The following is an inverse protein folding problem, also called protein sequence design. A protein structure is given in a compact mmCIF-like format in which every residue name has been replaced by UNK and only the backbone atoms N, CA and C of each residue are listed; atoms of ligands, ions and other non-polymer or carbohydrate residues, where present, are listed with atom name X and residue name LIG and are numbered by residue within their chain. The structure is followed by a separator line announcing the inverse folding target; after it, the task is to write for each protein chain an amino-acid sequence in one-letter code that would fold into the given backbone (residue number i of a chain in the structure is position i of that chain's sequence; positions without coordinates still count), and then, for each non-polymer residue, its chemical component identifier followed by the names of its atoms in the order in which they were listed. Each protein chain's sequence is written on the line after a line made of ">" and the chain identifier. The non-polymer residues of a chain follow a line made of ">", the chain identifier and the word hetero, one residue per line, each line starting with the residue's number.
data_IF_159959819290
#
_entry.id   IF_159959819290
#
_cell.length_a   1.000
_cell.length_b   1.000
_cell.length_c   1.000
_cell.angle_alpha   90.00
_cell.angle_beta   90.00
_cell.angle_gamma   90.00
#
_symmetry.space_group_name_H-M   'P 1'
#
loop_
_entity.id
_entity.type
_entity.pdbx_description
1 polymer ?
#
# COMPACT_ATOMS: atom_id res chain seq x y z
N UNK A 1 -22.88 -8.78 -16.75
CA UNK A 1 -21.16 -8.67 -16.72
C UNK A 1 -21.26 -8.67 -15.10
N UNK A 2 -19.79 -9.24 -14.31
CA UNK A 2 -19.62 -8.55 -13.20
C UNK A 2 -18.59 -7.47 -12.84
N UNK A 3 -18.83 -7.65 -12.08
CA UNK A 3 -17.35 -6.21 -11.27
C UNK A 3 -16.70 -6.39 -10.36
N UNK A 4 -15.60 -6.53 -9.83
CA UNK A 4 -14.75 -7.25 -8.45
C UNK A 4 -13.72 -5.80 -8.29
N UNK A 5 -14.09 -5.45 -6.66
CA UNK A 5 -12.79 -5.20 -6.13
C UNK A 5 -11.45 -5.74 -5.93
N UNK A 6 -10.50 -5.04 -6.72
CA UNK A 6 -9.15 -5.55 -6.96
C UNK A 6 -8.55 -5.30 -5.08
N UNK A 7 -7.94 -6.09 -4.11
CA UNK A 7 -7.79 -6.20 -2.76
C UNK A 7 -6.65 -5.57 -2.78
N UNK A 8 -6.66 -4.47 -1.91
CA UNK A 8 -5.24 -4.12 -0.96
C UNK A 8 -3.74 -5.30 -1.22
N UNK A 9 -2.59 -5.03 -1.58
CA UNK A 9 -1.44 -5.49 -1.65
C UNK A 9 -0.18 -4.45 -1.22
N UNK A 10 1.01 -5.27 -0.70
CA UNK A 10 1.90 -3.75 -0.73
C UNK A 10 2.94 -3.98 -1.78
N UNK A 11 3.63 -3.59 -2.11
CA UNK A 11 4.41 -3.38 -3.13
C UNK A 11 5.82 -2.09 -2.43
N UNK A 12 6.61 -2.98 -2.88
CA UNK A 12 8.29 -2.65 -3.02
C UNK A 12 8.72 -1.63 -4.35
N UNK A 13 9.59 -1.02 -4.62
CA UNK A 13 10.23 -0.69 -5.42
C UNK A 13 11.62 -1.68 -5.45
N UNK A 14 12.04 -2.29 -6.75
CA UNK A 14 13.44 -3.10 -6.42
C UNK A 14 14.66 -2.50 -6.60
N UNK A 15 15.63 -2.09 -5.96
CA UNK A 15 16.71 -1.29 -5.72
C UNK A 15 17.85 -2.37 -6.58
N UNK A 16 17.61 -3.54 -7.11
CA UNK A 16 18.87 -4.24 -6.99
C UNK A 16 19.61 -4.52 -6.39
N UNK A 17 19.39 -3.94 -4.29
CA UNK A 17 20.26 -4.81 -3.65
C UNK A 17 20.07 -6.26 -3.67
N UNK A 18 21.22 -6.77 -2.83
CA UNK A 18 21.33 -8.05 -2.20
C UNK A 18 20.66 -8.18 -1.40
N UNK A 19 20.16 -7.44 -0.44
CA UNK A 19 19.30 -7.63 0.46
C UNK A 19 17.57 -7.64 -0.11
N UNK A 20 17.33 -7.23 -0.52
CA UNK A 20 16.01 -7.29 -1.60
C UNK A 20 16.19 -8.45 -2.86
N UNK A 21 17.74 -9.09 -3.18
CA UNK A 21 17.22 -10.41 -3.92
C UNK A 21 17.16 -11.64 -2.66
N UNK A 22 17.89 -11.05 -1.53
CA UNK A 22 17.49 -12.63 -0.78
C UNK A 22 16.35 -12.32 -0.21
N UNK A 23 15.48 -11.11 0.28
CA UNK A 23 14.14 -11.54 0.02
C UNK A 23 13.59 -11.63 -0.09
N UNK A 24 13.25 -11.44 -1.34
CA UNK A 24 12.49 -12.22 -2.57
C UNK A 24 12.81 -13.73 -3.04
N UNK A 25 14.25 -14.08 -2.92
CA UNK A 25 14.85 -15.20 -3.29
C UNK A 25 14.80 -14.91 -4.87
N UNK A 26 14.99 -14.01 -5.05
CA UNK A 26 15.73 -13.65 -6.99
C UNK A 26 16.59 -14.91 -7.50
N UNK A 27 15.43 -15.31 -8.11
CA UNK A 27 17.27 -16.29 -9.31
C UNK A 27 17.79 -15.68 -10.33
N UNK A 28 19.04 -15.65 -10.15
CA UNK A 28 20.23 -14.77 -10.66
C UNK A 28 20.50 -15.85 -12.30
N UNK A 29 19.94 -15.48 -12.99
CA UNK A 29 20.49 -16.55 -14.54
C UNK A 29 21.39 -15.71 -15.36
N UNK A 30 21.75 -14.92 -14.97
CA UNK A 30 22.67 -13.64 -15.07
C UNK A 30 24.18 -14.30 -16.33
N UNK A 31 24.80 -14.11 -16.92
CA UNK A 31 26.20 -14.63 -18.26
C UNK A 31 27.03 -14.09 -17.06
N UNK A 32 28.28 -14.96 -16.75
CA UNK A 32 29.80 -14.42 -16.45
C UNK A 32 30.09 -14.74 -17.85
N UNK A 33 30.99 -13.49 -18.14
CA UNK A 33 32.39 -13.08 -19.29
C UNK A 33 33.52 -12.85 -18.42
N UNK A 34 34.41 -13.85 -18.34
CA UNK A 34 35.48 -13.48 -17.33
C UNK A 34 35.28 -13.40 -15.74
N UNK A 35 35.65 -12.01 -15.73
CA UNK A 35 35.11 -11.43 -14.07
C UNK A 35 34.43 -10.27 -14.40
N UNK A 36 33.84 -9.92 -15.01
CA UNK A 36 32.09 -9.26 -15.50
C UNK A 36 31.25 -10.00 -15.61
N UNK A 37 30.39 -9.61 -14.28
CA UNK A 37 29.03 -10.60 -13.88
C UNK A 37 27.49 -9.87 -14.75
N UNK A 38 27.07 -10.07 -15.71
CA UNK A 38 25.70 -9.19 -16.19
C UNK A 38 24.55 -10.14 -15.30
N UNK A 39 23.93 -9.61 -14.58
CA UNK A 39 23.08 -10.13 -13.84
C UNK A 39 21.80 -10.43 -14.73
N UNK A 40 20.95 -11.46 -14.46
CA UNK A 40 19.38 -11.29 -15.06
C UNK A 40 18.81 -12.23 -14.08
N UNK A 41 18.23 -11.09 -13.28
CA UNK A 41 17.44 -11.62 -12.09
C UNK A 41 15.57 -11.57 -12.30
N UNK A 42 15.52 -13.41 -11.48
CA UNK A 42 13.81 -13.66 -11.84
C UNK A 42 12.83 -13.93 -10.88
N UNK A 43 12.38 -13.59 -10.21
CA UNK A 43 11.06 -13.42 -9.29
C UNK A 43 10.16 -14.86 -10.16
N UNK A 44 10.11 -15.89 -9.04
CA UNK A 44 9.85 -17.13 -9.20
C UNK A 44 8.08 -17.01 -9.45
N UNK A 45 7.50 -17.37 -10.72
CA UNK A 45 6.30 -17.55 -10.72
C UNK A 45 5.64 -15.81 -11.28
N UNK A 46 6.51 -15.27 -11.65
CA UNK A 46 6.18 -13.79 -12.02
C UNK A 46 7.23 -13.50 -13.51
N UNK A 47 8.47 -13.93 -13.58
CA UNK A 47 9.29 -13.88 -14.72
C UNK A 47 10.64 -12.90 -14.67
N UNK A 48 11.11 -12.30 -15.01
CA UNK A 48 12.61 -11.36 -15.32
C UNK A 48 11.91 -9.83 -14.30
N UNK A 49 12.70 -9.62 -13.60
CA UNK A 49 12.52 -8.07 -12.86
C UNK A 49 13.64 -7.24 -12.75
N UNK A 50 13.50 -6.40 -13.25
CA UNK A 50 14.87 -5.21 -13.56
C UNK A 50 14.58 -4.07 -12.50
N UNK A 51 15.80 -3.13 -12.23
CA UNK A 51 15.88 -2.43 -11.18
C UNK A 51 15.22 -1.55 -11.17
N UNK A 52 14.16 -1.08 -10.50
CA UNK A 52 13.08 0.03 -10.64
C UNK A 52 11.59 -0.21 -11.10
N UNK A 53 11.65 -2.01 -11.31
CA UNK A 53 10.40 -2.84 -10.98
C UNK A 53 9.86 -2.61 -9.61
N UNK A 54 8.34 -3.04 -9.95
CA UNK A 54 7.99 -3.64 -8.25
C UNK A 54 7.53 -4.45 -8.24
N UNK A 55 7.80 -4.80 -6.86
CA UNK A 55 7.18 -6.59 -6.52
C UNK A 55 6.45 -6.03 -5.62
N UNK A 56 5.21 -6.55 -6.05
CA UNK A 56 3.92 -6.45 -5.08
C UNK A 56 3.60 -8.07 -4.62
N UNK A 57 3.09 -7.91 -3.13
CA UNK A 57 3.32 -8.53 -2.47
C UNK A 57 1.32 -8.61 -1.82
N UNK A 58 1.18 -9.85 -2.04
CA UNK A 58 -0.45 -9.90 -2.03
C UNK A 58 -1.09 -10.44 -0.44
N UNK A 59 -2.49 -10.56 -0.22
CA UNK A 59 -2.90 -11.12 0.84
C UNK A 59 -2.53 -12.78 1.44
N UNK A 60 -1.78 -13.72 0.47
CA UNK A 60 -1.66 -14.68 1.00
C UNK A 60 -0.23 -14.91 1.16
N UNK A 61 0.52 -13.35 0.79
CA UNK A 61 2.52 -13.63 0.52
C UNK A 61 2.83 -13.90 -1.06
N UNK A 62 1.72 -14.29 -1.60
CA UNK A 62 2.34 -14.15 -2.97
C UNK A 62 2.65 -12.71 -3.82
N UNK A 63 4.24 -13.47 -4.53
CA UNK A 63 4.32 -12.25 -5.29
C UNK A 63 4.58 -11.94 -6.68
N UNK A 64 4.56 -10.82 -6.71
CA UNK A 64 4.16 -10.87 -8.57
C UNK A 64 5.20 -9.42 -8.77
N UNK A 65 5.85 -9.08 -10.12
CA UNK A 65 6.41 -8.11 -10.65
C UNK A 65 5.61 -7.31 -11.18
N UNK A 66 5.69 -5.92 -11.24
CA UNK A 66 5.11 -5.13 -12.17
C UNK A 66 6.42 -3.89 -12.47
N UNK A 67 6.03 -3.47 -13.58
CA UNK A 67 6.80 -2.47 -14.77
C UNK A 67 6.42 -1.34 -14.06
N UNK A 68 7.20 -0.18 -13.52
CA UNK A 68 7.44 1.05 -13.07
C UNK A 68 6.09 1.83 -13.66
N UNK A 69 6.77 1.65 -14.92
CA UNK A 69 5.30 2.63 -16.20
C UNK A 69 3.77 2.28 -15.62
N UNK A 70 3.49 0.69 -15.97
CA UNK A 70 2.43 0.55 -15.79
C UNK A 70 1.68 0.37 -13.94
N UNK A 71 2.64 0.68 -13.28
CA UNK A 71 2.34 0.30 -11.95
C UNK A 71 1.62 1.94 -11.69
N UNK A 72 2.91 2.82 -12.22
CA UNK A 72 2.70 4.13 -11.63
C UNK A 72 1.30 4.83 -12.25
N UNK A 73 1.05 3.64 -13.12
CA UNK A 73 -0.63 4.27 -14.08
C UNK A 73 -1.75 3.83 -13.74
N UNK A 74 -1.39 2.34 -12.91
CA UNK A 74 -2.26 1.42 -12.52
C UNK A 74 -2.65 1.88 -11.26
N UNK A 75 -1.92 2.69 -10.05
CA UNK A 75 -1.72 2.24 -8.42
C UNK A 75 -1.47 3.97 -8.24
N UNK A 76 -2.71 4.20 -7.25
CA UNK A 76 -2.52 5.65 -6.32
C UNK A 76 -2.07 4.96 -4.95
N UNK A 77 -0.61 5.70 -4.41
CA UNK A 77 -0.39 5.55 -2.73
C UNK A 77 -1.57 5.64 -2.06
N UNK A 78 -2.23 4.90 -0.75
CA UNK A 78 -3.01 5.10 -0.03
C UNK A 78 -2.58 6.19 0.88
N UNK A 79 -3.78 6.99 0.82
CA UNK A 79 -3.53 8.28 1.95
C UNK A 79 -3.15 8.53 3.30
N UNK A 80 -2.15 8.46 3.43
CA UNK A 80 -1.39 9.06 5.09
C UNK A 80 -2.29 9.51 5.86
N UNK A 81 -2.70 9.05 6.64
CA UNK A 81 -3.72 9.72 7.60
C UNK A 81 -3.38 10.06 9.13
N UNK A 82 -3.79 10.86 9.69
CA UNK A 82 -3.03 11.45 10.89
C UNK A 82 -3.23 10.30 12.18
N UNK A 83 -2.81 10.24 12.82
CA UNK A 83 -2.24 9.23 13.98
C UNK A 83 -4.03 9.36 14.78
N UNK A 84 -4.19 10.53 15.08
CA UNK A 84 -5.17 10.77 15.61
C UNK A 84 -6.65 10.44 15.18
N UNK A 85 -6.76 10.55 13.78
CA UNK A 85 -7.35 9.63 12.64
C UNK A 85 -7.85 8.43 12.97
N UNK A 86 -6.67 7.67 12.19
CA UNK A 86 -6.42 6.23 12.13
C UNK A 86 -6.97 5.70 13.66
N UNK A 87 -6.54 6.52 14.95
CA UNK A 87 -7.06 5.97 16.21
C UNK A 87 -8.79 6.00 16.24
N UNK A 88 -9.07 6.81 15.86
CA UNK A 88 -10.51 7.20 15.76
C UNK A 88 -11.48 6.29 14.83
N UNK A 89 -10.59 6.04 13.52
CA UNK A 89 -11.41 5.14 13.12
C UNK A 89 -11.30 3.38 13.50
N UNK A 90 -9.99 2.93 14.14
CA UNK A 90 -10.56 1.81 14.93
C UNK A 90 -11.38 1.78 16.12
N UNK A 91 -11.37 3.05 16.85
CA UNK A 91 -12.17 3.33 18.11
C UNK A 91 -13.86 3.12 17.29
N UNK A 92 -13.84 3.54 16.16
CA UNK A 92 -15.44 3.75 15.87
C UNK A 92 -15.68 2.60 15.62
N UNK A 93 -15.25 1.41 14.36
CA UNK A 93 -15.16 0.58 14.05
C UNK A 93 -14.97 -0.50 15.34
N UNK A 94 -14.42 -0.36 16.26
CA UNK A 94 -14.96 -1.28 17.54
C UNK A 94 -16.40 -0.68 18.19
N UNK A 95 -17.17 -0.04 18.20
CA UNK A 95 -18.22 0.61 18.61
C UNK A 95 -19.16 0.20 17.54
N UNK A 96 -19.11 -0.36 16.10
CA UNK A 96 -20.23 -0.52 15.29
C UNK A 96 -20.83 0.69 14.53
N UNK A 97 -19.51 1.51 14.55
CA UNK A 97 -19.83 2.86 14.09
C UNK A 97 -19.95 2.33 12.64
N UNK A 98 -20.72 3.54 11.45
CA UNK A 98 -20.67 2.82 9.93
C UNK A 98 -19.94 4.41 10.00
N UNK A 99 -19.73 4.42 8.48
CA UNK A 99 -18.94 5.69 7.66
C UNK A 99 -19.76 6.93 8.28
N UNK A 100 -21.14 6.89 7.81
CA UNK A 100 -22.53 7.96 7.58
C UNK A 100 -22.52 8.63 9.54
N UNK A 101 -22.06 7.25 10.24
CA UNK A 101 -22.23 7.80 11.29
C UNK A 101 -20.81 9.08 11.79
N UNK A 102 -19.69 8.26 11.39
CA UNK A 102 -18.48 9.07 11.87
C UNK A 102 -18.37 10.64 11.29
N UNK A 103 -18.71 10.30 9.91
CA UNK A 103 -19.24 11.83 9.29
C UNK A 103 -20.49 12.89 10.22
N UNK A 104 -21.18 12.38 10.23
CA UNK A 104 -22.40 12.81 11.15
C UNK A 104 -22.07 13.42 12.70
N UNK A 105 -21.02 12.86 13.10
CA UNK A 105 -20.37 13.63 14.05
C UNK A 105 -19.16 14.38 13.89
N UNK A 106 -18.61 14.20 12.80
CA UNK A 106 -17.57 15.48 12.33
C UNK A 106 -18.33 16.44 11.89
N UNK A 107 -19.85 16.47 11.37
CA UNK A 107 -20.47 17.54 11.14
C UNK A 107 -20.97 18.09 12.04
N UNK A 108 -21.36 17.63 13.15
CA UNK A 108 -22.45 17.84 14.09
C UNK A 108 -21.22 18.91 15.28
N UNK A 109 -19.97 18.56 15.29
CA UNK A 109 -18.81 18.90 16.29
C UNK A 109 -19.16 17.69 17.58
N UNK A 110 -19.11 16.69 17.19
CA UNK A 110 -19.50 15.39 18.87
C UNK A 110 -17.99 14.90 18.68
N UNK A 111 -17.10 15.15 17.48
CA UNK A 111 -15.47 14.47 18.01
C UNK A 111 -15.28 15.05 18.83
N UNK A 112 -15.13 14.49 20.18
CA UNK A 112 -14.24 14.82 21.23
C UNK A 112 -12.78 15.48 20.94
N UNK A 113 -11.65 14.71 20.10
CA UNK A 113 -10.34 14.82 19.39
C UNK A 113 -10.60 15.86 18.79
N UNK A 114 -9.79 17.32 19.35
CA UNK A 114 -9.20 18.22 18.85
C UNK A 114 -8.65 18.37 17.58
N UNK A 115 -9.23 19.15 16.28
CA UNK A 115 -8.78 19.12 15.24
C UNK A 115 -8.71 18.18 14.65
N UNK A 116 -9.20 17.09 14.53
CA UNK A 116 -9.75 15.14 13.91
C UNK A 116 -11.30 15.60 13.08
N UNK A 117 -12.05 16.33 14.10
CA UNK A 117 -13.41 16.97 12.80
C UNK A 117 -13.50 17.71 11.82
N UNK A 118 -12.64 18.95 12.37
CA UNK A 118 -12.38 19.58 11.01
C UNK A 118 -11.36 18.84 9.90
N UNK A 119 -10.31 18.23 10.69
CA UNK A 119 -10.06 17.55 9.31
C UNK A 119 -10.64 16.58 8.72
N UNK A 120 -11.79 16.12 9.18
CA UNK A 120 -12.57 14.88 8.63
C UNK A 120 -13.24 15.87 7.30
N UNK A 121 -13.93 16.88 7.82
CA UNK A 121 -14.60 17.51 6.68
C UNK A 121 -13.64 18.25 5.81
N UNK A 122 -12.68 19.13 5.67
CA UNK A 122 -11.10 19.16 4.93
C UNK A 122 -11.12 17.97 4.03
N UNK A 123 -11.00 16.64 4.24
CA UNK A 123 -10.53 15.23 3.88
C UNK A 123 -11.23 14.92 3.70
N UNK A 124 -12.79 14.62 3.54
CA UNK A 124 -13.59 13.96 3.82
C UNK A 124 -13.58 12.35 2.52
N UNK A 125 -13.31 12.67 1.44
CA UNK A 125 -12.16 11.95 0.23
C UNK A 125 -12.02 10.97 1.05
N UNK A 126 -10.64 11.28 1.30
CA UNK A 126 -9.39 10.87 2.38
C UNK A 126 -9.78 9.86 3.41
N UNK A 127 -10.19 10.26 4.30
CA UNK A 127 -11.09 9.87 5.04
C UNK A 127 -12.03 8.11 4.93
N UNK A 128 -12.98 8.71 3.74
CA UNK A 128 -13.72 7.42 3.14
C UNK A 128 -13.12 6.60 3.20
N UNK A 129 -12.05 6.70 1.99
CA UNK A 129 -10.80 5.84 1.70
C UNK A 129 -10.11 5.31 3.07
N UNK A 130 -10.11 5.82 3.46
CA UNK A 130 -9.00 5.11 4.97
C UNK A 130 -9.65 3.98 5.80
N UNK A 131 -11.44 4.63 5.55
CA UNK A 131 -12.21 3.90 6.32
C UNK A 131 -12.64 2.49 5.34
N UNK A 132 -12.74 2.53 4.32
CA UNK A 132 -13.03 1.64 3.46
C UNK A 132 -11.65 0.13 3.19
N UNK A 133 -10.53 0.63 3.02
CA UNK A 133 -9.97 0.62 2.97
C UNK A 133 -8.81 -0.38 3.77
N UNK A 134 -8.94 0.50 4.58
CA UNK A 134 -8.40 -0.21 6.12
C UNK A 134 -6.92 0.73 6.56
N UNK A 135 -6.23 0.77 7.61
CA UNK A 135 -4.91 1.39 7.96
C UNK A 135 -3.76 0.89 7.11
N UNK A 136 -3.43 1.86 6.26
CA UNK A 136 -2.30 1.90 6.11
C UNK A 136 -1.03 2.37 7.25
N UNK A 137 -1.10 2.00 8.60
CA UNK A 137 0.12 2.90 9.41
C UNK A 137 1.20 3.32 8.78
N UNK A 138 1.70 4.57 8.44
CA UNK A 138 2.65 4.75 7.95
C UNK A 138 3.28 5.72 9.17
N UNK A 139 4.69 4.76 9.34
CA UNK A 139 5.19 5.06 10.64
C UNK A 139 6.15 6.72 9.65
N UNK A 140 6.17 7.75 10.16
CA UNK A 140 6.75 9.00 9.50
C UNK A 140 7.90 8.66 9.89
N UNK A 141 8.84 8.27 8.69
CA UNK A 141 10.09 8.36 9.34
C UNK A 141 11.26 9.95 9.24
#
# INVERSE_FOLDING_TARGET
>A
MKVYLKQLFQAEQFDGSNEMIDKYELIDAGTMLGTHHSPELYLTGSGKVDVGDWIATGVNGEHWAIADDIFKKTYVELPVIPENVACLIKQDKEWDYNLGMAFDDAFSGYIWKSGVGEWIIAHSDTFARAWLDGDVMGEQA
#
